data_IF_448438849900
#
_entry.id   IF_448438849900
#
_cell.length_a   1.000
_cell.length_b   1.000
_cell.length_c   1.000
_cell.angle_alpha   90.00
_cell.angle_beta   90.00
_cell.angle_gamma   90.00
#
_symmetry.space_group_name_H-M   'P 1'
#
loop_
_entity.id
_entity.type
_entity.pdbx_description
1 polymer ?
#
# COMPACT_ATOMS: atom_id res chain seq x y z
N UNK A 1 8.17 -14.35 3.36
CA UNK A 1 7.80 -13.13 3.52
C UNK A 1 8.37 -12.19 2.20
N UNK A 2 7.53 -11.04 1.88
CA UNK A 2 8.58 -9.84 1.32
C UNK A 2 9.38 -9.91 1.95
N UNK A 3 10.47 -9.34 1.71
CA UNK A 3 11.46 -8.24 2.30
C UNK A 3 12.13 -7.05 1.31
N UNK A 4 12.57 -6.28 2.15
CA UNK A 4 13.03 -5.23 1.63
C UNK A 4 14.09 -5.09 0.04
N UNK A 5 14.81 -6.06 0.06
CA UNK A 5 15.80 -6.82 -0.89
C UNK A 5 15.45 -7.10 -2.12
N UNK A 6 13.42 -7.87 -1.92
CA UNK A 6 12.95 -8.36 -2.66
C UNK A 6 12.58 -7.03 -3.42
N UNK A 7 11.82 -5.84 -2.77
CA UNK A 7 11.60 -4.86 -2.94
C UNK A 7 12.08 -4.04 -4.36
N UNK A 8 13.77 -4.16 -3.54
CA UNK A 8 14.58 -3.18 -4.16
C UNK A 8 15.12 -3.83 -5.11
N UNK A 9 15.18 -5.14 -5.69
CA UNK A 9 15.65 -5.84 -6.77
C UNK A 9 14.54 -5.66 -7.73
N UNK A 10 13.27 -5.81 -7.03
CA UNK A 10 11.83 -5.11 -8.21
C UNK A 10 12.06 -3.77 -8.28
N UNK A 11 12.50 -2.86 -7.84
CA UNK A 11 12.16 -1.47 -8.07
C UNK A 11 13.46 -1.28 -8.98
N UNK A 12 14.43 -1.72 -8.98
CA UNK A 12 15.78 -2.09 -9.85
C UNK A 12 15.36 -2.39 -11.33
N UNK A 13 15.41 -3.49 -11.17
CA UNK A 13 14.37 -4.11 -12.69
C UNK A 13 13.46 -3.23 -13.60
N UNK A 14 12.44 -2.96 -12.46
CA UNK A 14 11.58 -1.53 -13.35
C UNK A 14 12.60 -0.36 -13.82
N UNK A 15 13.39 0.19 -12.80
CA UNK A 15 14.19 1.31 -13.39
C UNK A 15 15.50 1.05 -14.38
N UNK A 16 15.74 0.28 -14.16
CA UNK A 16 17.03 -0.59 -15.53
C UNK A 16 17.22 -0.58 -16.55
N UNK A 17 15.81 -0.62 -17.15
CA UNK A 17 15.22 -0.43 -18.62
C UNK A 17 15.12 -2.22 -19.10
N UNK A 18 15.52 -3.02 -18.03
CA UNK A 18 15.33 -4.57 -17.78
C UNK A 18 14.26 -5.10 -18.41
N UNK A 19 13.12 -4.60 -17.73
CA UNK A 19 11.43 -4.56 -17.25
C UNK A 19 11.12 -4.36 -19.26
N UNK A 20 11.66 -2.94 -19.55
CA UNK A 20 10.94 -2.94 -20.73
C UNK A 20 11.57 -3.52 -21.97
N UNK A 21 12.96 -4.47 -21.75
CA UNK A 21 13.41 -5.29 -22.87
C UNK A 21 12.77 -6.06 -22.82
N UNK A 22 12.68 -7.38 -21.94
CA UNK A 22 12.01 -7.76 -21.70
C UNK A 22 10.71 -7.94 -22.30
N UNK A 23 9.74 -7.11 -22.08
CA UNK A 23 8.49 -6.91 -22.69
C UNK A 23 8.86 -6.77 -24.07
N UNK A 24 9.94 -6.08 -24.79
CA UNK A 24 9.57 -5.71 -26.36
C UNK A 24 10.07 -7.63 -26.52
N UNK A 25 10.63 -8.43 -26.06
CA UNK A 25 11.64 -9.34 -26.84
C UNK A 25 10.66 -10.55 -25.76
N UNK A 26 9.44 -10.31 -25.38
CA UNK A 26 8.59 -11.29 -24.94
C UNK A 26 7.67 -11.56 -25.91
N UNK A 27 6.79 -12.50 -25.88
CA UNK A 27 5.46 -12.64 -26.62
C UNK A 27 4.88 -12.40 -25.92
N UNK A 28 3.46 -12.31 -26.56
CA UNK A 28 2.28 -12.00 -26.08
C UNK A 28 2.08 -12.27 -24.62
N UNK A 29 2.35 -13.73 -24.06
CA UNK A 29 1.94 -14.13 -22.99
C UNK A 29 3.00 -13.54 -21.72
N UNK A 30 4.12 -13.24 -22.22
CA UNK A 30 5.02 -12.70 -21.54
C UNK A 30 4.83 -11.52 -20.83
N UNK A 31 4.40 -10.95 -22.36
CA UNK A 31 3.76 -9.37 -21.99
C UNK A 31 2.45 -9.36 -21.41
N UNK A 32 1.72 -9.70 -21.11
CA UNK A 32 0.57 -9.89 -20.32
C UNK A 32 0.57 -10.33 -19.31
N UNK A 33 1.74 -11.35 -18.83
CA UNK A 33 2.58 -11.56 -17.20
C UNK A 33 2.82 -10.11 -16.84
N UNK A 34 3.42 -9.61 -16.98
CA UNK A 34 4.74 -8.55 -17.02
C UNK A 34 3.54 -7.38 -16.73
N UNK A 35 2.40 -6.97 -17.53
CA UNK A 35 1.37 -5.81 -17.35
C UNK A 35 0.39 -6.51 -16.31
N UNK A 36 0.06 -7.53 -16.00
CA UNK A 36 -0.69 -8.13 -14.45
C UNK A 36 0.15 -8.09 -13.59
N UNK A 37 1.50 -8.39 -13.12
CA UNK A 37 2.44 -8.18 -12.17
C UNK A 37 2.81 -6.66 -11.91
N UNK A 38 3.04 -5.59 -12.39
CA UNK A 38 3.01 -4.70 -12.44
C UNK A 38 1.38 -3.85 -11.86
N UNK A 39 0.45 -4.25 -12.69
CA UNK A 39 -1.14 -3.98 -12.15
C UNK A 39 -1.25 -4.76 -10.47
N UNK A 40 -0.98 -5.81 -10.36
CA UNK A 40 -0.84 -6.19 -9.23
C UNK A 40 0.46 -5.70 -8.33
N UNK A 41 1.27 -5.16 -8.37
CA UNK A 41 2.53 -4.02 -7.51
C UNK A 41 1.54 -3.14 -7.07
N UNK A 42 0.62 -2.29 -8.20
CA UNK A 42 0.08 -1.16 -8.09
C UNK A 42 -0.78 -1.50 -6.51
N UNK A 43 -1.48 -2.55 -7.16
CA UNK A 43 -2.57 -2.70 -5.73
C UNK A 43 -2.38 -2.69 -4.21
N UNK A 44 -1.16 -3.53 -4.26
CA UNK A 44 -0.38 -3.68 -2.73
C UNK A 44 -0.17 -2.26 -2.63
N UNK A 45 0.59 -1.67 -3.86
CA UNK A 45 1.52 -0.09 -3.01
C UNK A 45 0.43 0.64 -2.81
N UNK A 46 -0.78 0.73 -3.29
CA UNK A 46 -2.16 1.46 -2.31
C UNK A 46 -2.30 0.74 -1.49
N UNK A 47 -2.46 -0.46 -0.81
CA UNK A 47 -2.97 -1.36 0.17
C UNK A 47 -1.96 -0.77 1.47
N UNK A 48 -0.37 -0.79 0.92
CA UNK A 48 0.41 -0.58 1.96
C UNK A 48 0.56 1.30 2.19
N UNK A 49 0.03 2.10 1.25
CA UNK A 49 -0.26 3.78 1.95
C UNK A 49 -1.20 3.72 2.40
N UNK A 50 -2.28 3.20 2.31
CA UNK A 50 -3.46 3.15 3.73
C UNK A 50 -2.92 2.17 4.72
N UNK A 51 -2.77 1.10 4.76
CA UNK A 51 -2.03 0.17 6.17
C UNK A 51 -1.05 1.33 6.79
N UNK A 52 -0.09 1.84 6.25
CA UNK A 52 0.99 2.99 6.57
C UNK A 52 0.16 4.16 7.50
N UNK A 53 -1.19 4.35 6.99
CA UNK A 53 -1.58 6.00 7.44
C UNK A 53 -2.48 5.33 8.64
N UNK A 54 -2.94 4.03 7.90
CA UNK A 54 -3.95 3.38 9.76
C UNK A 54 -3.05 3.08 10.74
N UNK A 55 -1.56 2.85 10.26
CA UNK A 55 -0.75 2.40 11.49
C UNK A 55 0.17 3.98 12.24
N UNK A 56 -0.11 5.38 11.77
CA UNK A 56 0.74 6.20 11.81
C UNK A 56 -0.66 6.74 12.75
N UNK A 57 -1.31 6.91 12.25
CA UNK A 57 -2.92 7.22 12.68
C UNK A 57 -3.67 6.70 14.04
N UNK A 58 -3.20 5.22 14.21
CA UNK A 58 -4.41 4.63 15.10
C UNK A 58 -3.70 5.07 16.78
N UNK A 59 -3.29 5.68 16.57
CA UNK A 59 -2.73 6.80 18.37
C UNK A 59 -2.64 7.75 18.09
N UNK A 60 -2.77 8.61 17.25
CA UNK A 60 -3.25 10.29 17.01
C UNK A 60 -4.57 10.91 16.91
N UNK A 61 -5.20 9.93 16.43
CA UNK A 61 -6.79 10.69 16.21
C UNK A 61 -7.49 10.44 17.37
N UNK A 62 -7.44 9.61 18.13
CA UNK A 62 -7.74 9.37 19.50
C UNK A 62 -7.10 10.60 20.95
N UNK A 63 -6.28 11.40 19.89
CA UNK A 63 -6.07 12.65 20.98
C UNK A 63 -7.03 14.22 20.36
N UNK A 64 -7.40 13.80 18.98
CA UNK A 64 -7.68 14.77 17.80
C UNK A 64 -9.01 14.77 18.35
N UNK A 65 -9.46 13.55 18.82
CA UNK A 65 -11.13 13.82 18.80
C UNK A 65 -11.41 12.78 20.11
N UNK A 66 -11.38 14.03 21.12
CA UNK A 66 -11.85 13.47 22.81
C UNK A 66 -13.34 12.54 22.43
N UNK A 67 -13.28 11.58 22.60
CA UNK A 67 -14.64 10.86 22.79
C UNK A 67 -15.01 12.09 23.39
N UNK A 68 -16.31 12.50 23.32
CA UNK A 68 -16.90 13.29 23.90
C UNK A 68 -17.92 12.11 25.09
N UNK A 69 -17.52 12.20 26.41
CA UNK A 69 -18.15 11.09 27.42
C UNK A 69 -19.81 11.93 27.06
N UNK A 70 -20.55 11.09 27.86
CA UNK A 70 -22.25 10.75 27.64
C UNK A 70 -22.04 11.68 29.13
N UNK A 71 -22.85 13.38 28.71
CA UNK A 71 -23.15 13.82 30.04
C UNK A 71 -24.36 13.43 30.51
N UNK A 72 -23.67 12.62 31.61
CA UNK A 72 -24.66 12.48 32.51
C UNK A 72 -26.03 13.01 32.89
N UNK A 73 -26.92 12.88 32.25
CA UNK A 73 -28.71 13.80 32.21
C UNK A 73 -28.68 13.18 34.22
N UNK A 74 -28.54 14.70 34.59
CA UNK A 74 -28.84 15.44 35.94
C UNK A 74 -29.88 14.65 36.41
N UNK A 75 -30.11 13.62 37.33
CA UNK A 75 -31.42 13.69 38.46
C UNK A 75 -31.91 15.02 38.34
N UNK A 76 -33.59 15.57 38.25
CA UNK A 76 -33.83 16.34 38.89
C UNK A 76 -35.35 15.88 39.43
N UNK A 77 -35.31 16.14 40.93
CA UNK A 77 -36.13 15.72 41.35
C UNK A 77 -37.46 16.37 40.80
#
# INVERSE_FOLDING_TARGET
MLTEKDLDEFAEYMKSGAMEQDFKDGCENDRFYLLNLLEKFMDVAELADETATKLIFRGSLGALFPEKKPEEEGDKE
#
